data_IF_860055201508
#
_entry.id   IF_860055201508
#
_cell.length_a   1.000
_cell.length_b   1.000
_cell.length_c   1.000
_cell.angle_alpha   90.00
_cell.angle_beta   90.00
_cell.angle_gamma   90.00
#
_symmetry.space_group_name_H-M   'P 1'
#
loop_
_entity.id
_entity.type
_entity.pdbx_description
1 polymer ?
#
# COMPACT_ATOMS: atom_id res chain seq x y z
N UNK A 1 7.82 6.28 -13.32
CA UNK A 1 8.39 6.42 -11.92
C UNK A 1 6.76 6.91 -10.92
N UNK A 2 6.96 6.43 -9.71
CA UNK A 2 5.47 6.65 -8.94
C UNK A 2 6.07 6.59 -7.72
N UNK A 3 5.18 7.82 -7.46
CA UNK A 3 4.91 8.55 -5.37
C UNK A 3 4.41 7.10 -4.74
N UNK A 4 5.53 6.72 -3.82
CA UNK A 4 4.66 6.43 -2.97
C UNK A 4 4.66 6.29 -1.10
N UNK A 5 3.61 7.24 -1.08
CA UNK A 5 3.47 7.73 0.40
C UNK A 5 3.33 6.87 1.73
N UNK A 6 4.18 6.90 2.78
CA UNK A 6 4.34 5.98 4.21
C UNK A 6 4.00 7.48 4.96
N UNK A 7 2.40 6.93 5.24
CA UNK A 7 2.38 7.63 6.80
C UNK A 7 1.86 6.85 8.01
N UNK A 8 2.80 7.41 8.83
CA UNK A 8 2.51 6.96 10.48
C UNK A 8 3.18 5.88 10.20
N UNK A 9 4.20 5.25 9.66
CA UNK A 9 4.67 3.96 9.81
C UNK A 9 5.93 4.21 10.78
N UNK A 10 6.05 2.97 11.52
CA UNK A 10 7.19 2.98 12.15
C UNK A 10 8.49 2.48 11.24
N UNK A 11 9.69 3.12 12.17
CA UNK A 11 10.82 3.59 11.01
C UNK A 11 11.55 2.00 10.27
N UNK A 12 11.38 1.10 10.92
CA UNK A 12 11.26 -0.25 10.64
C UNK A 12 11.05 -0.65 9.64
N UNK A 13 9.42 -0.30 9.21
CA UNK A 13 8.72 -0.60 7.97
C UNK A 13 8.51 -0.04 6.95
N UNK A 14 9.32 1.46 7.37
CA UNK A 14 9.28 2.55 6.58
C UNK A 14 10.21 2.50 5.52
N UNK A 15 11.50 1.89 6.40
CA UNK A 15 13.22 1.25 5.41
C UNK A 15 12.57 0.40 4.85
N UNK A 16 12.30 -0.62 5.22
CA UNK A 16 12.03 -1.64 4.32
C UNK A 16 10.84 -1.70 3.36
N UNK A 17 9.77 -0.78 3.18
CA UNK A 17 9.13 -0.37 2.29
C UNK A 17 9.94 0.44 1.48
N UNK A 18 10.27 1.40 1.65
CA UNK A 18 11.61 2.27 0.64
C UNK A 18 12.44 1.74 0.02
N UNK A 19 12.90 0.67 0.90
CA UNK A 19 13.87 0.20 0.25
C UNK A 19 13.72 -0.71 -0.97
N UNK A 20 12.87 -1.36 -1.03
CA UNK A 20 12.02 -2.41 -2.09
C UNK A 20 11.90 -1.35 -3.34
N UNK A 21 10.57 0.12 -3.35
CA UNK A 21 10.81 1.09 -3.96
C UNK A 21 11.56 1.91 -4.59
N UNK A 22 12.31 1.67 -3.94
CA UNK A 22 13.68 2.64 -4.62
C UNK A 22 14.46 1.73 -5.26
N UNK A 23 14.48 0.52 -5.25
CA UNK A 23 14.95 -0.59 -6.38
C UNK A 23 14.52 -0.13 -7.38
N UNK A 24 13.22 -0.28 -7.84
CA UNK A 24 12.74 -0.10 -9.28
C UNK A 24 12.16 1.26 -9.35
N UNK A 25 13.28 2.18 -8.72
CA UNK A 25 12.83 3.61 -8.46
C UNK A 25 12.28 4.70 -8.35
N UNK A 26 11.30 4.35 -8.05
CA UNK A 26 10.15 4.43 -7.73
C UNK A 26 10.70 5.72 -6.15
N UNK A 27 9.75 6.90 -6.33
CA UNK A 27 9.78 8.03 -5.01
C UNK A 27 9.01 7.26 -4.10
N UNK A 28 9.68 7.65 -2.85
CA UNK A 28 9.07 6.97 -1.57
C UNK A 28 9.04 8.34 -0.29
N UNK A 29 8.23 8.62 -0.11
CA UNK A 29 7.72 9.51 0.56
C UNK A 29 6.72 9.69 2.21
N UNK A 30 7.59 9.84 2.96
CA UNK A 30 7.16 9.99 4.28
C UNK A 30 5.93 11.03 4.36
N UNK A 31 5.49 10.93 4.83
CA UNK A 31 4.10 11.93 4.71
C UNK A 31 3.20 12.24 6.35
N UNK A 32 2.59 12.86 6.87
CA UNK A 32 1.91 13.42 7.98
C UNK A 32 0.43 12.94 7.58
N UNK A 33 0.09 12.55 8.76
CA UNK A 33 -1.43 11.30 8.47
C UNK A 33 -2.60 12.65 7.90
N UNK A 34 -2.73 13.91 8.21
CA UNK A 34 -3.60 15.27 7.71
C UNK A 34 -2.91 15.63 6.38
N UNK A 35 -3.57 15.08 5.08
CA UNK A 35 -2.82 15.10 3.59
C UNK A 35 -3.99 15.90 3.47
N UNK A 36 -4.52 17.01 2.29
CA UNK A 36 -5.77 16.91 1.63
C UNK A 36 -5.86 16.05 0.10
N UNK A 37 -6.64 16.09 -0.49
CA UNK A 37 -7.37 15.51 -1.51
C UNK A 37 -6.09 15.84 -2.26
N UNK A 38 -5.94 17.04 -2.53
CA UNK A 38 -4.75 17.37 -4.02
C UNK A 38 -3.21 16.48 -3.11
N UNK A 39 -2.88 16.68 -2.72
CA UNK A 39 -2.09 16.03 -2.41
C UNK A 39 -1.75 14.17 -2.33
N UNK A 40 -2.97 13.92 -2.00
CA UNK A 40 -2.74 12.55 -2.07
C UNK A 40 -3.39 11.74 -3.46
N UNK A 41 -3.52 12.69 -4.46
CA UNK A 41 -3.53 12.64 -5.78
C UNK A 41 -2.56 12.00 -6.23
N UNK A 42 -1.09 13.12 -5.81
CA UNK A 42 0.00 12.76 -6.04
C UNK A 42 0.50 10.98 -6.24
N UNK A 43 -0.01 10.40 -4.93
CA UNK A 43 0.57 9.17 -4.95
C UNK A 43 0.06 8.02 -5.86
N UNK A 44 0.89 7.03 -5.87
CA UNK A 44 0.59 5.94 -6.91
C UNK A 44 0.12 4.70 -5.39
N UNK A 45 0.50 5.16 -4.70
CA UNK A 45 0.10 3.77 -3.70
C UNK A 45 0.29 5.02 -1.91
N UNK A 46 -0.50 4.33 -1.46
CA UNK A 46 -0.42 4.56 0.05
C UNK A 46 -0.14 3.40 1.18
N UNK A 47 0.80 3.79 2.07
CA UNK A 47 0.90 2.18 3.24
C UNK A 47 0.62 3.69 4.47
N UNK A 48 -0.19 3.33 5.27
CA UNK A 48 -0.54 4.01 5.69
C UNK A 48 -0.59 2.99 7.80
N UNK A 49 0.14 3.11 8.64
CA UNK A 49 0.12 2.66 9.50
C UNK A 49 -0.82 3.58 10.95
N UNK A 50 0.03 3.73 12.40
CA UNK A 50 -0.82 4.22 13.37
C UNK A 50 -1.89 3.34 14.13
N UNK A 51 -2.40 2.61 13.81
CA UNK A 51 -3.59 1.81 13.99
C UNK A 51 -4.61 2.12 13.90
N UNK A 52 -5.71 2.07 13.97
CA UNK A 52 -6.80 1.88 13.77
C UNK A 52 -7.75 3.79 13.72
N UNK A 53 -7.32 3.79 14.67
CA UNK A 53 -7.43 5.82 15.05
C UNK A 53 -7.03 6.87 14.11
N UNK A 54 -5.84 6.02 13.66
CA UNK A 54 -5.01 7.11 12.61
C UNK A 54 -5.50 6.50 11.08
N UNK A 55 -5.33 5.24 10.55
CA UNK A 55 -5.48 4.47 9.25
C UNK A 55 -7.05 4.16 8.86
N UNK A 56 -8.35 4.47 9.57
CA UNK A 56 -9.48 4.35 9.53
C UNK A 56 -9.51 5.80 8.92
N UNK A 57 -10.00 7.11 9.23
CA UNK A 57 -10.15 7.61 8.93
C UNK A 57 -9.40 8.51 7.62
N UNK A 58 -8.46 8.02 7.34
CA UNK A 58 -7.24 8.45 6.15
C UNK A 58 -8.26 7.57 4.88
N UNK A 59 -8.00 6.35 5.71
CA UNK A 59 -8.99 5.36 4.53
C UNK A 59 -10.31 5.83 4.07
N UNK A 60 -11.28 6.28 4.78
CA UNK A 60 -12.33 6.42 4.52
C UNK A 60 -12.13 7.98 3.50
N UNK A 61 -11.52 8.31 3.86
CA UNK A 61 -11.30 9.67 2.97
C UNK A 61 -10.99 9.25 1.46
N UNK A 62 -9.98 8.42 1.51
CA UNK A 62 -9.21 8.01 0.54
C UNK A 62 -10.35 7.40 -0.71
N UNK A 63 -10.92 6.22 0.26
CA UNK A 63 -12.23 5.25 -0.28
C UNK A 63 -12.91 6.56 -1.21
N UNK A 64 -13.60 7.72 -0.48
CA UNK A 64 -14.59 8.45 -0.82
C UNK A 64 -14.27 9.33 -2.10
N UNK A 65 -12.98 9.67 -2.32
CA UNK A 65 -12.65 10.73 -2.96
C UNK A 65 -11.46 9.81 -4.02
N UNK A 66 -10.75 9.43 -3.98
CA UNK A 66 -9.83 8.82 -4.77
C UNK A 66 -10.49 7.14 -4.86
N UNK A 67 -11.51 6.62 -4.92
CA UNK A 67 -12.01 5.42 -4.82
C UNK A 67 -10.67 4.01 -5.30
N UNK A 68 -9.95 4.34 -6.30
CA UNK A 68 -8.77 3.70 -6.69
C UNK A 68 -7.64 3.28 -6.71
N UNK A 69 -7.48 4.29 -5.52
CA UNK A 69 -6.14 4.40 -4.70
C UNK A 69 -5.46 3.09 -4.10
N UNK A 70 -4.93 2.55 -4.56
CA UNK A 70 -4.23 1.63 -3.59
C UNK A 70 -3.81 1.79 -2.10
N UNK A 71 -4.40 1.26 -1.23
CA UNK A 71 -4.05 1.89 0.01
C UNK A 71 -4.04 0.41 1.15
N UNK A 72 -2.85 0.28 1.74
CA UNK A 72 -2.34 -1.15 2.43
C UNK A 72 -1.94 -0.30 3.63
N UNK A 73 -2.97 -1.17 4.67
CA UNK A 73 -2.73 -0.98 6.25
C UNK A 73 -1.60 -1.45 6.43
N UNK A 74 -0.53 -1.27 7.26
CA UNK A 74 0.91 -1.94 8.41
C UNK A 74 0.00 -1.69 9.33
N UNK A 75 0.23 -2.92 10.11
CA UNK A 75 -0.05 -2.78 11.64
C UNK A 75 0.80 -3.95 12.06
N UNK A 76 0.97 -2.78 13.71
CA UNK A 76 1.97 -3.96 14.56
C UNK A 76 1.09 -5.06 14.92
N UNK A 77 1.46 -6.06 14.80
CA UNK A 77 0.91 -7.45 15.47
C UNK A 77 -0.39 -7.75 14.68
N UNK A 78 -0.43 -9.53 14.80
CA UNK A 78 -1.49 -9.99 14.39
C UNK A 78 -3.15 -9.35 15.43
N UNK A 79 -3.58 -9.14 14.29
CA UNK A 79 -5.20 -8.64 14.91
C UNK A 79 -6.20 -8.87 13.60
N UNK A 80 -7.11 -9.81 14.08
CA UNK A 80 -7.88 -10.35 13.24
C UNK A 80 -9.11 -9.46 12.87
N UNK A 81 -9.42 -8.91 13.81
CA UNK A 81 -10.87 -7.48 13.99
C UNK A 81 -10.21 -6.80 13.47
N UNK A 82 -8.81 -6.46 13.52
CA UNK A 82 -8.39 -4.78 12.83
C UNK A 82 -8.15 -5.20 11.10
N UNK A 83 -7.94 -6.32 10.89
CA UNK A 83 -7.94 -6.88 9.72
C UNK A 83 -9.13 -6.60 8.81
N UNK A 84 -9.98 -7.14 9.31
CA UNK A 84 -11.74 -7.75 9.06
C UNK A 84 -11.94 -6.00 8.66
N UNK A 85 -11.74 -4.93 9.48
CA UNK A 85 -12.05 -3.69 9.56
C UNK A 85 -11.49 -2.83 8.43
N UNK A 86 -10.23 -3.07 8.52
CA UNK A 86 -9.53 -2.47 7.52
C UNK A 86 -9.69 -2.84 5.83
N UNK A 87 -10.23 -4.32 6.04
CA UNK A 87 -10.52 -4.92 4.44
C UNK A 87 -12.36 -4.14 3.86
N UNK A 88 -13.32 -3.98 5.29
CA UNK A 88 -14.31 -3.55 4.85
C UNK A 88 -14.39 -2.65 4.76
N UNK A 89 -13.77 -1.63 5.41
CA UNK A 89 -13.43 -0.19 5.12
C UNK A 89 -12.61 0.21 3.72
N UNK A 90 -12.40 -0.98 2.82
CA UNK A 90 -11.80 -0.52 1.31
C UNK A 90 -10.60 -0.44 1.36
N UNK A 91 -9.21 -1.20 2.46
CA UNK A 91 -8.10 -1.74 1.86
C UNK A 91 -7.98 -2.55 1.15
N UNK A 92 -6.91 -2.02 0.32
CA UNK A 92 -6.14 -2.64 -0.81
C UNK A 92 -6.01 -3.75 -0.02
N UNK A 93 -5.05 -4.01 0.84
CA UNK A 93 -4.35 -5.11 1.67
C UNK A 93 -4.04 -4.36 3.10
N UNK A 94 -3.70 -5.70 3.86
CA UNK A 94 -2.83 -5.37 5.15
C UNK A 94 -1.97 -5.97 5.68
N UNK A 95 -0.81 -5.30 6.21
CA UNK A 95 0.72 -6.15 6.92
C UNK A 95 0.76 -6.06 8.08
N UNK A 96 0.86 -6.85 8.62
CA UNK A 96 1.58 -7.05 9.94
C UNK A 96 2.86 -6.78 10.08
N UNK A 97 3.57 -6.04 10.84
CA UNK A 97 4.65 -6.43 10.86
C UNK A 97 5.55 -7.02 12.12
N UNK A 98 6.74 -7.62 11.35
CA UNK A 98 7.50 -7.22 10.86
C UNK A 98 7.50 -7.60 9.29
N UNK A 99 7.35 -6.47 8.27
CA UNK A 99 6.70 -6.42 6.51
C UNK A 99 8.29 -7.44 6.62
N UNK A 100 7.56 -8.57 5.84
CA UNK A 100 8.52 -9.07 4.52
C UNK A 100 8.79 -8.66 3.49
N UNK A 101 10.15 -8.12 2.88
CA UNK A 101 10.54 -8.07 1.70
C UNK A 101 9.70 -8.68 0.88
N UNK A 102 9.18 -9.86 0.53
CA UNK A 102 8.77 -10.56 -0.16
C UNK A 102 6.89 -10.05 -0.28
N UNK A 103 6.50 -9.92 0.67
CA UNK A 103 4.96 -9.07 0.37
C UNK A 103 5.20 -8.12 -0.05
N UNK A 104 6.11 -7.18 -0.07
CA UNK A 104 6.00 -5.30 -0.72
C UNK A 104 6.43 -5.92 -2.17
N UNK A 105 7.28 -6.78 -2.51
CA UNK A 105 7.59 -7.33 -4.16
C UNK A 105 6.55 -7.75 -4.22
N UNK A 106 5.55 -8.72 -3.83
CA UNK A 106 4.47 -9.50 -4.66
C UNK A 106 3.58 -8.25 -4.72
N UNK A 107 3.74 -6.99 -3.92
CA UNK A 107 2.01 -5.83 -3.95
C UNK A 107 2.84 -5.14 -4.78
N UNK A 108 3.78 -4.64 -5.07
CA UNK A 108 4.39 -3.82 -6.11
C UNK A 108 4.12 -4.50 -7.48
N UNK A 109 3.98 -6.06 -7.83
CA UNK A 109 3.99 -6.43 -9.07
C UNK A 109 2.37 -6.47 -9.18
N UNK A 110 1.57 -6.81 -8.06
CA UNK A 110 0.28 -6.81 -8.41
C UNK A 110 -0.72 -5.68 -8.65
N UNK A 111 -0.28 -4.42 -7.95
CA UNK A 111 -0.81 -3.26 -8.06
C UNK A 111 -0.33 -2.44 -8.97
N UNK A 112 1.09 -2.40 -9.14
CA UNK A 112 1.68 -1.95 -10.24
C UNK A 112 1.77 -2.01 -11.56
N UNK A 113 1.48 -1.81 -12.75
CA UNK A 113 0.77 -2.57 -13.72
C UNK A 113 2.65 -2.34 -14.40
N UNK A 114 2.23 -3.58 -15.34
CA UNK A 114 3.41 -3.82 -16.34
C UNK A 114 3.59 -1.78 -16.77
N UNK A 115 3.12 -1.37 -17.52
CA UNK A 115 3.02 -0.45 -18.32
C UNK A 115 3.34 0.70 -17.34
N UNK A 116 3.45 0.63 -16.19
CA UNK A 116 4.73 1.34 -15.26
C UNK A 116 5.68 1.39 -15.30
N UNK A 117 6.25 0.01 -15.41
CA UNK A 117 7.13 -0.27 -15.33
C UNK A 117 7.87 -0.80 -17.22
N UNK A 118 6.95 -0.06 -18.09
CA UNK A 118 7.50 -0.49 -19.41
C UNK A 118 7.60 -1.99 -19.88
N UNK A 119 6.95 -3.11 -19.37
CA UNK A 119 7.12 -4.06 -19.46
C UNK A 119 5.79 -4.85 -20.51
N UNK A 120 5.99 -5.58 -20.96
CA UNK A 120 4.44 -5.70 -21.63
C UNK A 120 3.81 -7.23 -20.65
N UNK A 121 2.44 -6.74 -20.14
CA UNK A 121 2.29 -7.58 -19.24
C UNK A 121 1.98 -9.31 -19.57
N UNK A 122 2.49 -9.79 -18.61
CA UNK A 122 2.46 -11.84 -18.39
C UNK A 122 2.04 -12.08 -17.47
N UNK A 123 1.14 -12.22 -16.74
CA UNK A 123 0.87 -12.98 -15.35
C UNK A 123 1.08 -14.30 -16.01
N UNK A 124 1.92 -14.93 -14.77
CA UNK A 124 1.28 -16.38 -15.13
C UNK A 124 0.73 -16.79 -15.18
N UNK A 125 0.25 -18.40 -15.83
CA UNK A 125 -0.56 -19.10 -15.71
C UNK A 125 -1.28 -19.19 -14.17
N UNK A 126 -0.45 -19.69 -13.60
CA UNK A 126 -0.85 -20.38 -12.41
C UNK A 126 -1.16 -19.49 -11.30
N UNK A 127 -0.48 -18.30 -11.21
CA UNK A 127 -0.87 -16.71 -10.62
C UNK A 127 -1.71 -16.80 -11.32
N UNK A 128 -1.94 -16.17 -12.32
CA UNK A 128 -3.13 -15.66 -12.93
C UNK A 128 -4.06 -16.49 -12.14
N UNK A 129 -4.64 -17.23 -12.24
CA UNK A 129 -5.21 -18.42 -12.07
C UNK A 129 -5.74 -18.28 -10.28
N UNK A 130 -4.81 -18.30 -9.86
CA UNK A 130 -4.83 -18.38 -8.23
C UNK A 130 -5.34 -16.40 -7.79
N UNK A 131 -5.13 -15.88 -8.58
CA UNK A 131 -5.57 -14.25 -8.06
C UNK A 131 -6.82 -13.93 -8.78
N UNK A 132 -7.56 -14.58 -9.82
CA UNK A 132 -8.76 -14.94 -10.22
C UNK A 132 -9.50 -15.22 -9.40
N UNK A 133 -9.38 -16.40 -8.63
CA UNK A 133 -9.83 -16.97 -8.06
C UNK A 133 -10.12 -16.26 -6.34
#
# INVERSE_FOLDING_TARGET
>A
MASVFLIDLGNEAAEMIAGVFSIERHTVRRKPSRLDTRELRNAAMIFAGGGPKQYLPLLRQVRRELPRMPFVVVNDGADTRAWLEAIEAGATDYFCTPVARRQIQWLMQSIMPASTRGLDVRIPLGWSSAAAD
#
